data_IF_848031632731
#
_entry.id   IF_848031632731
#
_cell.length_a   1.000
_cell.length_b   1.000
_cell.length_c   1.000
_cell.angle_alpha   90.00
_cell.angle_beta   90.00
_cell.angle_gamma   90.00
#
_symmetry.space_group_name_H-M   'P 1'
#
loop_
_entity.id
_entity.type
_entity.pdbx_description
1 polymer ?
#
# COMPACT_ATOMS: atom_id res chain seq x y z
N UNK A 1 7.41 -0.27 -6.00
CA UNK A 1 8.05 0.77 -7.05
C UNK A 1 7.49 -0.13 -8.80
N UNK A 2 5.99 -0.32 -9.19
CA UNK A 2 5.56 -1.02 -10.04
C UNK A 2 6.08 -0.29 -11.54
N UNK A 3 7.44 -0.45 -12.66
CA UNK A 3 7.35 0.53 -13.61
C UNK A 3 6.16 -0.49 -14.55
N UNK A 4 5.15 0.24 -14.83
CA UNK A 4 4.72 0.62 -16.11
C UNK A 4 5.40 0.99 -17.26
N UNK A 5 6.74 -0.13 -17.95
CA UNK A 5 7.10 0.58 -19.15
C UNK A 5 6.18 1.19 -20.15
N UNK A 6 5.94 2.08 -20.09
CA UNK A 6 5.40 2.64 -21.44
C UNK A 6 6.26 3.43 -21.43
N UNK A 7 7.70 3.14 -22.10
CA UNK A 7 8.42 3.90 -23.10
C UNK A 7 7.68 4.16 -24.22
N UNK A 8 7.70 4.96 -24.59
CA UNK A 8 7.40 5.48 -26.27
C UNK A 8 8.56 4.96 -27.09
N UNK A 9 7.53 4.04 -28.06
CA UNK A 9 7.83 3.38 -29.27
C UNK A 9 6.93 3.81 -30.40
N UNK A 10 8.51 4.77 -31.07
CA UNK A 10 7.75 5.64 -32.37
C UNK A 10 7.48 4.71 -33.58
N UNK A 11 7.98 3.48 -33.63
CA UNK A 11 7.08 2.17 -34.53
C UNK A 11 6.56 1.45 -33.54
N UNK A 12 5.52 0.86 -34.31
CA UNK A 12 4.77 -0.50 -33.80
C UNK A 12 5.73 -1.73 -34.45
N UNK A 13 5.86 -3.22 -33.72
CA UNK A 13 6.20 -4.30 -34.17
C UNK A 13 5.10 -5.05 -34.42
N UNK A 14 4.97 -4.94 -35.82
CA UNK A 14 3.66 -6.04 -36.15
C UNK A 14 3.72 -6.97 -37.65
N UNK A 15 5.21 -6.93 -37.84
CA UNK A 15 5.61 -7.59 -39.17
C UNK A 15 6.29 -8.62 -38.82
N UNK A 16 6.49 -9.82 -39.36
CA UNK A 16 7.77 -10.58 -39.04
C UNK A 16 8.72 -10.29 -39.19
N UNK A 17 9.35 -9.46 -40.29
CA UNK A 17 10.60 -8.96 -40.18
C UNK A 17 10.89 -7.61 -39.07
N UNK A 18 9.73 -7.05 -38.55
CA UNK A 18 10.02 -6.45 -37.33
C UNK A 18 10.58 -7.08 -35.81
N UNK A 19 10.39 -8.33 -36.17
CA UNK A 19 10.53 -9.10 -35.27
C UNK A 19 11.72 -10.04 -34.96
N UNK A 20 12.13 -9.82 -36.64
CA UNK A 20 13.59 -10.45 -37.14
C UNK A 20 15.03 -9.45 -36.76
N UNK A 21 14.37 -7.89 -37.10
CA UNK A 21 14.80 -6.94 -37.06
C UNK A 21 15.45 -6.51 -35.56
N UNK A 22 14.38 -6.99 -34.53
CA UNK A 22 13.86 -6.58 -33.22
C UNK A 22 15.52 -6.07 -32.23
N UNK A 23 15.82 -6.57 -32.30
CA UNK A 23 17.49 -7.28 -31.92
C UNK A 23 18.01 -6.31 -32.11
N UNK A 24 18.51 -5.72 -33.34
CA UNK A 24 19.14 -4.75 -34.23
C UNK A 24 18.67 -3.49 -33.94
N UNK A 25 17.46 -3.60 -34.18
CA UNK A 25 16.47 -2.18 -34.02
C UNK A 25 16.38 -1.84 -32.60
N UNK A 26 16.57 -2.61 -31.66
CA UNK A 26 15.69 -2.48 -30.39
C UNK A 26 16.94 -3.10 -29.86
N UNK A 27 17.97 -3.03 -29.84
CA UNK A 27 19.14 -3.33 -28.92
C UNK A 27 19.55 -2.70 -27.45
N UNK A 28 18.81 -1.48 -27.44
CA UNK A 28 19.02 -0.95 -25.94
C UNK A 28 17.94 -1.10 -24.90
N UNK A 29 16.98 -1.75 -25.61
CA UNK A 29 15.20 -1.64 -25.17
C UNK A 29 15.61 -3.23 -24.64
N UNK A 30 16.06 -4.21 -25.06
CA UNK A 30 16.29 -5.81 -25.01
C UNK A 30 17.57 -5.39 -24.10
N UNK A 31 18.70 -4.56 -23.55
CA UNK A 31 19.58 -4.95 -22.97
C UNK A 31 19.16 -4.05 -21.55
N UNK A 32 18.39 -3.21 -21.37
CA UNK A 32 17.81 -2.44 -20.67
C UNK A 32 16.96 -3.60 -19.61
N UNK A 33 15.91 -3.71 -20.58
CA UNK A 33 15.18 -5.29 -19.91
C UNK A 33 15.33 -6.44 -19.58
N UNK A 34 16.97 -7.32 -19.92
CA UNK A 34 17.82 -7.73 -19.22
C UNK A 34 17.88 -7.40 -18.18
N UNK A 35 18.55 -5.94 -17.81
CA UNK A 35 19.01 -5.59 -17.07
C UNK A 35 18.04 -5.59 -15.89
N UNK A 36 16.68 -4.94 -16.07
CA UNK A 36 16.23 -5.49 -15.30
C UNK A 36 15.16 -6.11 -14.63
N UNK A 37 15.19 -7.63 -15.42
CA UNK A 37 14.81 -9.11 -14.87
C UNK A 37 15.83 -9.71 -14.28
N UNK A 38 17.21 -8.47 -14.29
CA UNK A 38 18.48 -9.53 -13.21
C UNK A 38 18.19 -9.35 -12.18
N UNK A 39 17.58 -7.64 -11.77
CA UNK A 39 17.38 -6.76 -10.31
C UNK A 39 16.37 -6.50 -10.56
N UNK A 40 14.75 -7.24 -11.26
CA UNK A 40 13.76 -7.18 -10.06
C UNK A 40 12.99 -7.99 -10.15
N UNK A 41 11.79 -8.22 -9.79
CA UNK A 41 10.61 -9.40 -9.84
C UNK A 41 9.49 -8.48 -10.59
N UNK A 42 9.15 -9.37 -12.11
CA UNK A 42 8.51 -9.52 -12.19
C UNK A 42 6.80 -9.99 -12.47
N UNK A 43 6.23 -9.38 -12.48
CA UNK A 43 4.24 -10.13 -13.03
C UNK A 43 4.14 -9.67 -14.37
N UNK A 44 3.89 -10.92 -15.01
CA UNK A 44 3.42 -10.60 -16.15
C UNK A 44 2.19 -11.11 -15.99
N UNK A 45 1.30 -10.02 -17.04
CA UNK A 45 -0.39 -10.51 -17.31
C UNK A 45 -0.84 -10.24 -18.67
N UNK A 46 -1.59 -10.67 -18.82
CA UNK A 46 -1.81 -10.61 -20.43
C UNK A 46 -1.28 -10.98 -21.57
N UNK A 47 -0.45 -11.80 -20.95
CA UNK A 47 0.94 -12.48 -21.76
C UNK A 47 0.36 -14.23 -22.65
N UNK A 48 0.65 -14.32 -23.95
CA UNK A 48 0.74 -15.53 -24.41
C UNK A 48 2.07 -15.48 -24.84
N UNK A 49 2.55 -16.67 -24.15
CA UNK A 49 4.19 -17.16 -24.37
C UNK A 49 4.17 -18.16 -25.66
N UNK A 50 3.96 -17.54 -26.35
CA UNK A 50 3.32 -17.96 -28.31
C UNK A 50 4.27 -16.76 -28.86
N UNK A 51 4.46 -15.77 -28.31
CA UNK A 51 5.44 -14.66 -29.00
C UNK A 51 6.84 -14.88 -28.37
N UNK A 52 7.18 -14.62 -30.27
CA UNK A 52 8.16 -15.11 -30.28
C UNK A 52 10.00 -14.64 -29.78
N UNK A 53 9.27 -13.24 -29.74
CA UNK A 53 9.98 -11.63 -29.52
C UNK A 53 10.22 -12.24 -27.54
N UNK A 54 9.75 -12.94 -26.84
CA UNK A 54 9.59 -13.50 -25.45
C UNK A 54 10.77 -14.58 -25.14
N UNK A 55 10.33 -15.32 -25.95
CA UNK A 55 11.21 -16.58 -25.83
C UNK A 55 12.22 -16.45 -26.12
N UNK A 56 12.26 -15.60 -27.40
CA UNK A 56 13.82 -15.37 -27.46
C UNK A 56 14.33 -14.43 -26.21
N UNK A 57 14.06 -13.47 -26.17
CA UNK A 57 14.30 -12.59 -25.04
C UNK A 57 14.89 -13.52 -23.96
N UNK A 58 13.88 -14.52 -23.00
CA UNK A 58 14.09 -15.90 -22.04
C UNK A 58 15.06 -16.44 -22.39
N UNK A 59 15.28 -16.87 -23.75
CA UNK A 59 16.42 -17.80 -23.98
C UNK A 59 17.74 -17.39 -23.88
N UNK A 60 18.23 -15.77 -23.79
CA UNK A 60 19.15 -15.40 -23.77
C UNK A 60 19.45 -14.86 -22.29
N UNK A 61 18.55 -14.71 -21.37
CA UNK A 61 18.68 -14.11 -20.25
C UNK A 61 18.66 -15.67 -19.18
N UNK A 62 18.30 -16.73 -19.84
CA UNK A 62 18.57 -17.71 -18.87
C UNK A 62 20.20 -18.19 -18.99
N UNK A 63 21.03 -17.85 -20.05
CA UNK A 63 22.55 -18.34 -20.73
C UNK A 63 23.34 -17.87 -20.04
N UNK A 64 23.18 -16.58 -19.37
CA UNK A 64 23.37 -15.37 -18.63
C UNK A 64 23.84 -15.59 -17.16
N UNK A 65 22.15 -15.96 -16.81
CA UNK A 65 21.90 -16.43 -14.95
C UNK A 65 21.97 -17.57 -14.33
N UNK A 66 22.17 -18.62 -15.02
CA UNK A 66 22.46 -20.05 -15.34
C UNK A 66 21.39 -20.28 -13.55
N UNK A 67 21.93 -20.74 -12.62
CA UNK A 67 21.09 -20.84 -11.25
C UNK A 67 20.78 -20.08 -10.51
N UNK A 68 21.39 -18.59 -10.65
CA UNK A 68 20.53 -17.05 -10.24
C UNK A 68 19.77 -17.10 -10.43
N UNK A 69 18.42 -17.42 -11.19
CA UNK A 69 17.46 -16.87 -11.37
C UNK A 69 16.81 -16.06 -10.58
N UNK A 70 16.24 -14.88 -10.54
CA UNK A 70 15.43 -14.06 -9.59
C UNK A 70 13.95 -14.78 -9.74
N UNK A 71 13.14 -15.17 -8.99
CA UNK A 71 11.52 -15.54 -9.09
C UNK A 71 11.04 -14.63 -9.43
N UNK A 72 10.30 -14.83 -10.91
CA UNK A 72 9.08 -13.92 -11.51
C UNK A 72 8.15 -14.72 -11.57
N UNK A 73 7.03 -14.07 -11.60
CA UNK A 73 5.22 -15.03 -11.50
C UNK A 73 4.76 -14.60 -12.92
N UNK A 74 3.85 -15.73 -13.29
CA UNK A 74 2.91 -15.16 -14.42
C UNK A 74 1.38 -15.41 -14.32
N UNK A 75 0.09 -15.08 -14.50
CA UNK A 75 -0.68 -15.46 -14.26
C UNK A 75 -1.31 -15.70 -15.81
N UNK A 76 -1.47 -17.31 -15.48
CA UNK A 76 -2.60 -18.19 -16.51
C UNK A 76 -4.13 -18.56 -16.03
N UNK A 77 -4.71 -18.41 -17.25
CA UNK A 77 -6.27 -18.80 -17.12
C UNK A 77 -5.92 -20.57 -17.20
N UNK A 78 -6.30 -21.00 -16.20
CA UNK A 78 -6.63 -22.89 -16.17
C UNK A 78 -7.58 -23.47 -17.14
N UNK A 79 -7.33 -24.22 -17.80
CA UNK A 79 -7.63 -24.84 -18.98
C UNK A 79 -8.91 -25.45 -18.46
N UNK A 80 -10.06 -24.70 -18.76
CA UNK A 80 -11.41 -25.37 -18.33
C UNK A 80 -11.69 -26.54 -18.99
N UNK A 81 -12.15 -27.51 -18.36
CA UNK A 81 -12.75 -29.14 -19.13
C UNK A 81 -13.76 -28.56 -19.78
N UNK A 82 -14.60 -27.94 -19.35
CA UNK A 82 -16.34 -27.10 -19.95
C UNK A 82 -15.97 -26.65 -21.49
N UNK A 83 -15.08 -26.10 -21.92
CA UNK A 83 -14.08 -25.54 -22.71
C UNK A 83 -14.43 -26.68 -24.23
N UNK A 84 -13.83 -27.76 -23.63
CA UNK A 84 -13.87 -29.11 -24.75
C UNK A 84 -14.65 -30.05 -24.86
N UNK A 85 -15.27 -30.41 -26.17
CA UNK A 85 -16.61 -31.47 -26.25
C UNK A 85 -16.27 -32.97 -26.33
N UNK A 86 -14.24 -33.39 -26.56
CA UNK A 86 -14.31 -34.24 -26.20
C UNK A 86 -12.94 -34.67 -25.20
N UNK A 87 -12.74 -35.85 -24.47
CA UNK A 87 -12.08 -35.79 -23.40
C UNK A 87 -10.50 -35.42 -23.79
N UNK A 88 -10.03 -36.09 -24.94
CA UNK A 88 -8.75 -36.41 -26.11
C UNK A 88 -8.59 -34.48 -25.92
N UNK A 89 -8.99 -34.09 -26.89
CA UNK A 89 -8.65 -32.60 -26.65
C UNK A 89 -8.77 -31.87 -25.44
N UNK A 90 -9.24 -32.17 -24.90
CA UNK A 90 -8.98 -31.87 -23.55
C UNK A 90 -7.36 -32.06 -22.82
N UNK A 91 -7.18 -33.46 -22.77
CA UNK A 91 -6.23 -34.07 -22.17
C UNK A 91 -4.77 -33.68 -22.71
N UNK A 92 -5.07 -32.91 -24.17
CA UNK A 92 -4.17 -32.58 -24.85
C UNK A 92 -3.80 -31.36 -24.66
N UNK A 93 -4.62 -30.39 -24.54
CA UNK A 93 -4.36 -28.84 -24.38
C UNK A 93 -3.70 -28.82 -23.03
N UNK A 94 -4.39 -29.68 -21.73
CA UNK A 94 -4.20 -29.80 -20.55
C UNK A 94 -2.79 -29.99 -20.56
N UNK A 95 -1.80 -31.00 -21.06
CA UNK A 95 -0.47 -31.61 -21.62
C UNK A 95 0.08 -30.42 -22.14
N UNK A 96 -0.26 -29.96 -22.49
CA UNK A 96 0.25 -28.23 -23.16
C UNK A 96 0.72 -27.29 -22.36
N UNK A 97 -0.57 -27.40 -21.84
CA UNK A 97 -0.55 -26.10 -20.85
C UNK A 97 0.78 -26.42 -19.22
N UNK A 98 0.71 -27.86 -19.32
CA UNK A 98 1.59 -28.15 -18.44
C UNK A 98 3.10 -28.21 -18.80
N UNK A 99 3.40 -28.63 -19.79
CA UNK A 99 4.57 -28.68 -20.58
C UNK A 99 5.17 -26.60 -20.26
N UNK A 100 4.12 -25.90 -20.73
CA UNK A 100 4.64 -24.33 -21.15
C UNK A 100 5.21 -24.12 -20.06
N UNK A 101 4.69 -24.31 -18.77
CA UNK A 101 4.60 -24.57 -17.38
C UNK A 101 5.71 -24.61 -16.94
N UNK A 102 6.14 -25.80 -17.11
CA UNK A 102 7.49 -25.86 -17.12
C UNK A 102 8.44 -25.53 -17.83
N UNK A 103 8.30 -25.39 -18.90
CA UNK A 103 9.26 -24.14 -19.67
C UNK A 103 9.53 -23.36 -19.23
N UNK A 104 8.60 -22.47 -19.06
CA UNK A 104 8.65 -21.04 -17.96
C UNK A 104 9.58 -21.24 -16.61
N UNK A 105 9.52 -22.39 -15.83
CA UNK A 105 10.16 -22.80 -14.80
C UNK A 105 11.27 -22.57 -14.55
N UNK A 106 12.09 -23.15 -16.18
CA UNK A 106 13.18 -23.29 -16.69
C UNK A 106 13.81 -21.39 -16.89
N UNK A 107 12.97 -20.57 -16.95
CA UNK A 107 13.29 -19.05 -16.92
C UNK A 107 12.97 -18.83 -15.78
N UNK A 108 12.99 -19.18 -14.71
CA UNK A 108 13.02 -18.47 -13.28
C UNK A 108 11.09 -18.20 -13.13
N UNK A 109 10.31 -18.40 -14.03
CA UNK A 109 9.27 -17.54 -14.15
C UNK A 109 7.84 -18.99 -13.60
N UNK A 110 7.33 -18.46 -12.80
CA UNK A 110 6.20 -19.49 -11.80
C UNK A 110 5.21 -18.80 -12.28
N UNK A 111 4.23 -20.20 -13.23
CA UNK A 111 3.07 -19.79 -13.91
C UNK A 111 2.03 -19.80 -11.92
N UNK A 112 1.20 -18.97 -12.27
CA UNK A 112 0.03 -18.66 -11.25
C UNK A 112 -1.17 -18.87 -11.48
N UNK A 113 -2.03 -20.67 -11.94
CA UNK A 113 -3.28 -20.42 -12.83
C UNK A 113 -4.04 -20.04 -11.59
N UNK A 114 -5.12 -19.41 -12.70
CA UNK A 114 -6.60 -18.58 -12.36
C UNK A 114 -7.58 -19.24 -13.05
N UNK A 115 -9.04 -19.39 -12.41
CA UNK A 115 -10.11 -20.29 -12.75
C UNK A 115 -10.55 -19.47 -14.67
N UNK A 116 -10.71 -17.70 -14.16
CA UNK A 116 -10.97 -16.64 -14.74
C UNK A 116 -9.83 -15.59 -14.59
N UNK A 117 -9.74 -14.54 -15.57
CA UNK A 117 -9.16 -13.30 -15.92
C UNK A 117 -9.67 -12.60 -14.36
N UNK A 118 -11.02 -12.47 -14.21
CA UNK A 118 -11.72 -11.24 -12.94
C UNK A 118 -10.57 -11.84 -11.89
N UNK A 119 -10.56 -12.86 -11.83
CA UNK A 119 -9.96 -13.61 -10.44
C UNK A 119 -8.48 -12.37 -10.37
N UNK A 120 -7.51 -11.99 -11.97
CA UNK A 120 -6.46 -11.61 -11.74
C UNK A 120 -7.06 -10.13 -11.04
N UNK A 121 -8.13 -9.13 -11.28
CA UNK A 121 -8.04 -8.07 -10.08
C UNK A 121 -7.84 -8.36 -8.93
N UNK A 122 -8.67 -8.97 -8.36
CA UNK A 122 -8.92 -9.43 -7.11
C UNK A 122 -7.06 -9.80 -6.24
N UNK A 123 -6.37 -10.55 -6.76
CA UNK A 123 -5.33 -10.48 -6.69
C UNK A 123 -4.27 -9.46 -6.42
N UNK A 124 -4.42 -8.81 -7.53
CA UNK A 124 -4.10 -6.94 -7.15
C UNK A 124 -4.36 -5.94 -6.91
N UNK A 125 -6.02 -6.31 -6.52
CA UNK A 125 -6.41 -5.38 -5.23
C UNK A 125 -5.83 -5.97 -3.66
N UNK A 126 -5.79 -7.14 -4.05
CA UNK A 126 -4.71 -7.85 -2.18
C UNK A 126 -3.31 -7.27 -2.32
N UNK A 127 -2.68 -7.59 -3.17
CA UNK A 127 -1.69 -6.75 -3.67
C UNK A 127 -1.30 -5.24 -3.63
N UNK A 128 -2.21 -4.59 -4.11
CA UNK A 128 -2.72 -3.14 -3.38
C UNK A 128 -2.59 -2.76 -1.92
N UNK A 129 -3.49 -3.41 -1.56
CA UNK A 129 -4.02 -3.08 -0.29
C UNK A 129 -2.56 -3.34 0.86
N UNK A 130 -1.96 -4.18 0.55
CA UNK A 130 -0.83 -5.29 1.53
C UNK A 130 0.65 -4.20 1.20
N UNK A 131 0.92 -3.31 0.13
CA UNK A 131 1.90 -2.47 -0.26
C UNK A 131 1.28 -1.18 -0.11
N UNK A 132 -0.05 -0.72 0.41
CA UNK A 132 -0.51 0.24 1.01
C UNK A 132 -0.38 0.47 2.47
N UNK A 133 -0.72 -0.75 3.33
CA UNK A 133 -0.17 -0.98 4.16
C UNK A 133 1.02 -0.42 4.88
N UNK A 134 1.77 -0.31 4.12
CA UNK A 134 3.42 0.38 4.60
C UNK A 134 3.09 2.22 4.83
N UNK A 135 2.12 2.36 4.20
CA UNK A 135 1.51 3.93 4.20
C UNK A 135 0.53 4.29 5.33
N UNK A 136 0.83 5.49 6.49
CA UNK A 136 0.12 5.33 7.75
C UNK A 136 -0.19 6.87 7.51
N UNK A 137 -1.69 6.66 7.59
CA UNK A 137 -1.91 8.73 7.58
C UNK A 137 -2.34 8.59 8.95
N UNK A 138 -1.56 10.22 9.15
CA UNK A 138 -2.01 10.06 10.29
C UNK A 138 -3.28 11.74 10.68
N UNK A 139 -4.29 11.27 10.99
CA UNK A 139 -5.00 12.25 11.28
C UNK A 139 -5.49 12.81 12.56
N UNK A 140 -4.89 14.11 13.07
CA UNK A 140 -4.93 14.37 13.88
C UNK A 140 -5.68 15.71 13.86
N UNK A 141 -6.45 16.90 14.77
CA UNK A 141 -6.16 17.96 15.11
C UNK A 141 -6.63 18.18 16.84
N UNK A 142 -5.99 19.13 17.28
CA UNK A 142 -5.70 19.20 18.93
C UNK A 142 -5.41 20.44 19.15
N UNK A 143 -6.13 21.44 19.85
CA UNK A 143 -6.09 22.76 20.22
C UNK A 143 -6.08 22.67 21.72
N UNK A 144 -6.67 21.32 22.33
CA UNK A 144 -7.30 21.12 23.72
C UNK A 144 -6.23 19.31 23.89
N UNK A 145 -5.40 19.32 24.53
CA UNK A 145 -4.41 17.78 24.85
C UNK A 145 -5.37 17.09 25.75
N UNK A 146 -6.13 17.26 26.66
CA UNK A 146 -6.85 16.35 27.95
C UNK A 146 -7.50 15.11 26.99
N UNK A 147 -6.86 13.70 28.13
CA UNK A 147 -6.56 14.27 29.10
C UNK A 147 -5.09 14.20 28.84
N UNK A 148 -4.32 14.02 27.98
CA UNK A 148 -2.80 13.38 28.12
C UNK A 148 -2.13 14.96 28.46
N UNK A 149 -2.60 15.99 28.46
CA UNK A 149 -1.85 16.88 28.30
C UNK A 149 -0.58 17.28 27.39
N UNK A 150 -0.58 19.19 27.23
CA UNK A 150 0.20 19.44 26.03
C UNK A 150 1.53 18.88 25.47
N UNK A 151 2.29 18.62 26.48
CA UNK A 151 3.56 18.03 26.48
C UNK A 151 3.83 16.85 26.54
N UNK A 152 3.08 15.53 27.03
CA UNK A 152 2.92 14.26 26.86
C UNK A 152 2.18 13.69 25.74
N UNK A 153 1.27 14.49 24.98
CA UNK A 153 0.83 14.71 24.01
C UNK A 153 2.17 15.22 22.85
N UNK A 154 2.35 15.77 22.69
CA UNK A 154 3.48 16.29 21.72
C UNK A 154 4.63 15.43 21.49
N UNK A 155 5.25 15.09 23.08
CA UNK A 155 6.10 13.76 22.79
C UNK A 155 6.10 12.67 22.39
N UNK A 156 4.38 12.19 22.78
CA UNK A 156 3.49 11.21 22.37
C UNK A 156 3.82 10.99 20.43
N UNK A 157 3.10 11.84 19.76
CA UNK A 157 3.07 11.94 18.28
C UNK A 157 4.29 12.21 17.56
N UNK A 158 5.31 12.59 18.32
CA UNK A 158 6.81 13.23 17.75
C UNK A 158 8.08 11.67 17.63
N UNK A 159 7.41 11.05 18.60
CA UNK A 159 8.21 9.85 19.01
C UNK A 159 7.78 8.54 18.54
N UNK A 160 6.42 8.80 18.21
CA UNK A 160 5.79 7.78 17.12
C UNK A 160 6.29 8.08 15.81
N UNK A 161 6.38 9.31 15.15
CA UNK A 161 6.35 9.24 14.23
C UNK A 161 7.90 8.89 14.04
N UNK A 162 8.72 9.08 14.35
CA UNK A 162 10.15 8.87 14.36
C UNK A 162 10.04 7.30 14.56
N UNK A 163 9.86 6.58 15.23
CA UNK A 163 9.61 5.10 15.25
C UNK A 163 8.70 4.29 14.51
N UNK A 164 7.89 5.19 13.76
CA UNK A 164 7.14 4.50 11.91
C UNK A 164 8.12 4.61 11.34
N UNK A 165 8.92 5.94 11.11
CA UNK A 165 9.74 6.27 10.16
C UNK A 165 11.14 5.25 9.96
N UNK A 166 11.95 4.88 11.21
CA UNK A 166 12.99 3.83 11.50
C UNK A 166 12.13 2.29 11.05
N UNK A 167 11.07 2.26 11.49
CA UNK A 167 10.31 0.59 10.76
C UNK A 167 10.68 0.64 9.28
N UNK A 168 11.05 1.58 8.32
CA UNK A 168 10.56 2.37 7.35
C UNK A 168 9.09 2.03 6.60
N UNK A 169 8.29 3.16 7.47
CA UNK A 169 6.87 3.10 7.13
C UNK A 169 6.69 4.41 6.42
N UNK A 170 5.77 4.46 5.39
CA UNK A 170 5.62 6.21 4.82
C UNK A 170 4.35 6.78 5.88
N UNK A 171 4.93 7.96 6.12
CA UNK A 171 3.67 8.47 7.07
C UNK A 171 3.00 9.40 5.82
N UNK A 172 2.03 9.80 5.87
CA UNK A 172 0.94 10.59 5.09
C UNK A 172 0.31 11.91 5.86
N UNK A 173 0.22 13.21 6.21
CA UNK A 173 -0.52 14.18 6.92
C UNK A 173 -1.02 14.82 6.20
N UNK A 174 -2.42 15.22 6.68
CA UNK A 174 -2.90 16.55 6.50
C UNK A 174 -2.73 18.10 7.01
N UNK A 175 -1.62 17.82 7.74
CA UNK A 175 -0.79 19.09 8.41
C UNK A 175 -2.14 19.72 9.34
N UNK A 176 -2.94 18.69 9.99
CA UNK A 176 -3.56 19.32 11.22
C UNK A 176 -3.15 20.16 12.15
N UNK A 177 -4.11 20.88 12.70
CA UNK A 177 -3.58 21.68 13.61
C UNK A 177 -3.32 21.46 14.97
N UNK A 178 -1.73 21.50 15.59
CA UNK A 178 -1.32 21.19 17.00
C UNK A 178 -0.78 19.73 16.69
N UNK A 179 -0.85 18.78 15.47
CA UNK A 179 -0.63 17.89 15.40
C UNK A 179 0.66 17.40 14.38
N UNK A 180 0.26 18.25 13.26
CA UNK A 180 1.36 18.22 11.91
C UNK A 180 2.76 18.37 11.78
N UNK A 181 2.52 19.19 12.59
CA UNK A 181 4.14 20.12 12.50
C UNK A 181 4.65 19.05 13.80
N UNK A 182 4.73 18.13 14.31
CA UNK A 182 5.00 17.17 15.22
C UNK A 182 5.06 16.09 14.49
N UNK A 183 4.21 15.87 14.09
CA UNK A 183 4.48 14.58 12.66
C UNK A 183 5.84 14.17 12.01
N UNK A 184 5.71 15.64 11.27
CA UNK A 184 7.00 16.21 10.15
C UNK A 184 7.87 16.14 11.47
N UNK A 185 8.62 16.81 12.35
CA UNK A 185 9.79 16.91 13.37
C UNK A 185 10.04 15.50 13.67
N UNK A 186 9.08 14.78 14.25
CA UNK A 186 9.81 13.30 14.34
C UNK A 186 9.99 12.45 13.36
N UNK A 187 9.70 12.71 12.30
CA UNK A 187 10.02 12.03 10.57
C UNK A 187 11.32 12.60 10.26
N UNK A 188 11.42 14.42 10.11
CA UNK A 188 12.45 14.33 9.73
C UNK A 188 14.53 14.22 10.88
N UNK A 189 13.61 14.47 11.87
CA UNK A 189 14.60 13.45 13.55
C UNK A 189 15.43 12.71 13.20
N UNK A 190 14.40 11.56 12.86
CA UNK A 190 14.98 9.94 12.15
C UNK A 190 15.93 10.19 10.89
N UNK A 191 15.70 11.17 9.68
CA UNK A 191 16.03 11.25 8.83
C UNK A 191 17.32 12.00 8.56
N UNK A 192 17.50 13.04 9.97
CA UNK A 192 18.60 13.64 10.16
C UNK A 192 19.58 12.98 10.91
N UNK A 193 19.19 12.18 11.96
CA UNK A 193 20.07 10.83 12.45
C UNK A 193 20.40 9.39 11.81
N UNK A 194 20.28 9.54 10.61
CA UNK A 194 20.30 7.99 9.64
C UNK A 194 20.84 8.36 8.67
N UNK A 195 21.80 7.59 7.90
CA UNK A 195 22.00 6.98 6.45
C UNK A 195 20.56 7.50 5.20
N UNK A 196 19.56 7.31 6.12
CA UNK A 196 18.47 7.30 4.80
C UNK A 196 18.01 8.72 3.91
N UNK A 197 18.10 8.85 2.80
CA UNK A 197 18.93 9.73 1.45
C UNK A 197 17.35 10.62 1.39
N UNK A 198 16.26 10.31 1.15
CA UNK A 198 15.13 11.02 0.24
C UNK A 198 13.98 11.00 1.25
N UNK A 199 13.93 12.08 1.98
CA UNK A 199 12.59 12.39 2.50
C UNK A 199 10.95 12.10 1.92
N UNK A 200 11.10 11.78 0.38
CA UNK A 200 10.07 11.40 -0.47
C UNK A 200 9.19 10.23 0.02
N UNK A 201 10.33 9.45 0.45
CA UNK A 201 10.21 7.89 0.76
C UNK A 201 9.56 7.55 2.04
N UNK A 202 10.02 8.94 3.08
CA UNK A 202 9.57 8.93 4.57
C UNK A 202 8.23 9.35 4.58
N UNK A 203 7.55 10.88 3.93
CA UNK A 203 6.44 11.34 4.31
C UNK A 203 6.06 12.35 3.41
N UNK A 204 4.59 12.29 3.23
CA UNK A 204 3.54 12.66 2.39
C UNK A 204 2.98 13.85 2.60
N UNK A 205 3.32 14.86 2.47
CA UNK A 205 2.86 16.16 3.36
C UNK A 205 1.52 16.79 2.32
N UNK A 206 0.45 16.68 2.51
CA UNK A 206 -0.96 17.23 2.02
C UNK A 206 -1.75 18.42 3.04
N UNK A 207 -0.86 19.72 3.06
CA UNK A 207 -1.72 20.65 3.58
C UNK A 207 -3.11 21.09 2.75
N UNK A 208 -3.98 21.55 3.80
CA UNK A 208 -4.92 22.18 2.95
C UNK A 208 -5.36 23.24 2.32
N UNK A 209 -5.51 23.63 1.03
CA UNK A 209 -5.44 25.00 0.46
C UNK A 209 -6.17 25.88 0.91
N UNK A 210 -5.31 26.99 1.76
CA UNK A 210 -6.22 28.25 2.57
C UNK A 210 -6.68 29.01 1.95
N UNK A 211 -6.42 29.32 0.35
CA UNK A 211 -7.01 30.21 -0.78
C UNK A 211 -8.22 29.51 -1.07
N UNK A 212 -9.47 30.32 -0.92
CA UNK A 212 -10.67 29.54 -1.90
C UNK A 212 -11.15 28.11 -1.07
N UNK A 213 -10.86 28.13 0.24
CA UNK A 213 -11.50 26.90 0.42
C UNK A 213 -12.90 26.67 0.33
N UNK A 214 -13.30 25.32 -0.16
CA UNK A 214 -14.79 24.66 -0.61
C UNK A 214 -14.75 23.67 -0.05
N UNK A 215 -16.05 23.56 0.93
CA UNK A 215 -16.39 21.38 1.08
C UNK A 215 -15.44 20.18 0.24
N UNK A 216 -16.29 20.49 -0.73
CA UNK A 216 -15.85 19.80 -1.91
C UNK A 216 -14.49 19.23 -2.43
N UNK A 217 -14.10 20.78 -2.67
CA UNK A 217 -12.22 20.94 -3.16
C UNK A 217 -11.73 19.76 -1.51
N UNK A 218 -11.99 19.84 -0.18
CA UNK A 218 -11.34 19.64 1.10
C UNK A 218 -11.69 17.91 1.12
N UNK A 219 -13.27 17.52 0.89
CA UNK A 219 -13.10 16.03 0.93
C UNK A 219 -12.42 15.49 -0.52
N UNK A 220 -12.41 16.04 -1.39
CA UNK A 220 -12.16 15.72 -2.76
C UNK A 220 -10.34 15.23 -2.36
N UNK A 221 -9.72 16.23 -1.82
CA UNK A 221 -8.18 16.26 -1.19
C UNK A 221 -8.09 15.37 -0.33
N UNK A 222 -9.27 15.25 0.99
CA UNK A 222 -8.84 13.67 2.10
C UNK A 222 -9.11 12.43 1.63
N UNK A 223 -9.86 12.43 -0.10
CA UNK A 223 -10.08 11.42 -0.45
C UNK A 223 -8.46 10.57 -1.09
N UNK A 224 -7.72 11.81 -2.21
CA UNK A 224 -6.81 11.70 -2.59
C UNK A 224 -5.70 11.29 -1.62
N UNK A 225 -5.12 11.81 -0.70
CA UNK A 225 -4.97 11.56 0.85
C UNK A 225 -5.04 10.41 1.29
N UNK A 226 -6.29 10.13 1.48
CA UNK A 226 -6.17 8.62 2.19
C UNK A 226 -6.71 7.48 1.43
N UNK A 227 -6.94 7.79 -0.43
CA UNK A 227 -6.67 6.43 -1.41
C UNK A 227 -5.03 5.93 -1.13
N UNK A 228 -4.11 6.44 -0.59
CA UNK A 228 -2.81 6.39 -0.89
C UNK A 228 -2.06 5.71 0.35
N UNK A 229 -3.00 5.29 1.59
CA UNK A 229 -2.43 4.74 2.76
C UNK A 229 -3.77 3.54 2.78
N UNK A 230 -2.83 2.50 3.16
CA UNK A 230 -3.86 1.67 3.67
C UNK A 230 -3.73 1.34 5.66
N UNK A 231 -3.54 2.04 6.45
CA UNK A 231 -3.70 2.28 7.98
C UNK A 231 -3.99 4.04 8.05
N UNK A 232 -4.80 4.13 9.08
CA UNK A 232 -5.39 5.13 9.56
C UNK A 232 -4.91 5.43 10.65
N UNK A 233 -4.28 6.16 11.52
CA UNK A 233 -3.99 6.39 12.92
C UNK A 233 -4.73 7.74 13.70
N UNK A 234 -5.83 7.63 14.40
CA UNK A 234 -6.73 8.76 14.70
C UNK A 234 -6.43 9.35 16.28
N UNK A 235 -6.07 10.28 16.10
CA UNK A 235 -5.36 11.17 17.81
C UNK A 235 -6.14 12.12 17.62
N UNK A 236 -7.11 12.75 19.18
CA UNK A 236 -7.84 13.61 19.51
C UNK A 236 -8.92 13.90 18.80
N UNK A 237 -9.02 15.28 17.92
CA UNK A 237 -9.90 15.39 17.17
C UNK A 237 -10.93 16.91 17.42
N UNK A 238 -10.46 18.08 18.00
CA UNK A 238 -11.39 18.78 18.47
C UNK A 238 -10.45 20.25 17.66
N UNK A 239 -11.38 21.10 18.00
CA UNK A 239 -10.56 22.70 16.97
C UNK A 239 -11.32 23.66 17.97
N UNK A 240 -11.13 24.93 18.16
CA UNK A 240 -11.24 26.03 18.34
C UNK A 240 -12.46 26.53 17.23
N UNK A 241 -13.58 27.14 18.05
CA UNK A 241 -14.68 27.62 17.55
C UNK A 241 -13.89 28.98 17.25
N UNK A 242 -14.09 29.41 16.06
CA UNK A 242 -13.82 31.12 15.50
C UNK A 242 -15.05 31.94 16.83
N UNK A 243 -16.14 31.91 16.97
CA UNK A 243 -16.99 32.22 16.74
C UNK A 243 -17.12 32.53 18.53
N UNK A 244 -17.10 31.18 19.16
CA UNK A 244 -17.69 31.30 20.16
C UNK A 244 -16.61 31.08 21.49
N UNK A 245 -15.41 30.85 21.14
CA UNK A 245 -14.40 30.70 21.77
C UNK A 245 -13.98 29.14 22.46
N UNK A 246 -15.18 28.43 22.17
CA UNK A 246 -15.30 26.85 22.23
C UNK A 246 -14.33 25.79 22.17
N UNK A 247 -13.48 25.11 22.51
CA UNK A 247 -14.09 23.64 21.73
C UNK A 247 -14.63 22.93 21.60
N UNK A 248 -14.59 22.73 19.93
CA UNK A 248 -15.89 21.88 19.52
C UNK A 248 -14.94 20.40 18.67
N UNK A 249 -15.63 19.91 18.27
CA UNK A 249 -15.58 18.56 17.85
C UNK A 249 -15.15 18.41 16.21
N UNK A 250 -13.62 18.18 16.04
CA UNK A 250 -13.27 17.96 14.63
C UNK A 250 -13.84 16.88 13.50
N UNK A 251 -14.79 18.12 12.47
CA UNK A 251 -15.97 17.38 11.63
C UNK A 251 -14.66 16.90 10.67
N UNK A 252 -13.85 17.28 10.24
CA UNK A 252 -12.68 16.80 9.70
C UNK A 252 -12.73 15.59 9.73
N UNK A 253 -12.16 15.33 10.83
CA UNK A 253 -11.57 14.25 11.17
C UNK A 253 -12.48 12.76 11.01
N UNK A 254 -13.68 12.91 11.54
CA UNK A 254 -14.85 12.27 11.36
C UNK A 254 -15.04 12.08 9.66
N UNK A 255 -15.10 13.10 8.76
CA UNK A 255 -15.08 12.76 7.40
C UNK A 255 -14.09 11.71 7.46
N UNK A 256 -12.87 11.83 7.68
CA UNK A 256 -11.16 11.27 7.40
C UNK A 256 -11.89 9.60 7.57
N UNK A 257 -12.31 9.64 8.68
CA UNK A 257 -12.96 7.91 9.14
C UNK A 257 -13.49 7.42 8.25
N UNK A 258 -14.77 7.89 7.78
CA UNK A 258 -15.70 7.42 7.01
C UNK A 258 -15.16 7.30 5.50
N UNK A 259 -14.40 8.45 5.40
CA UNK A 259 -13.85 8.11 3.99
C UNK A 259 -12.46 6.53 3.64
N UNK A 260 -11.68 6.57 5.27
CA UNK A 260 -10.83 5.74 5.64
C UNK A 260 -11.86 4.36 5.12
N UNK A 261 -13.34 4.17 6.01
CA UNK A 261 -13.95 2.64 6.09
C UNK A 261 -14.06 2.61 4.54
N UNK A 262 -14.83 3.61 4.12
CA UNK A 262 -15.51 3.50 2.08
C UNK A 262 -13.96 3.22 1.22
N UNK A 263 -12.76 3.69 1.36
CA UNK A 263 -11.75 3.21 0.95
C UNK A 263 -10.81 2.14 0.91
N UNK A 264 -11.35 1.04 2.00
CA UNK A 264 -10.90 -0.20 2.83
C UNK A 264 -9.39 0.44 2.94
N UNK A 265 -8.95 1.26 3.92
CA UNK A 265 -8.35 1.87 4.71
C UNK A 265 -8.68 1.71 6.18
N UNK A 266 -7.49 0.88 6.96
CA UNK A 266 -7.83 0.04 7.75
C UNK A 266 -8.08 1.63 9.25
N UNK A 267 -8.95 1.78 9.69
CA UNK A 267 -8.66 3.12 11.03
C UNK A 267 -8.48 2.39 12.39
N UNK A 268 -7.30 3.66 12.71
CA UNK A 268 -6.88 2.81 14.58
C UNK A 268 -7.42 3.91 14.72
N UNK A 269 -8.52 4.21 15.91
CA UNK A 269 -9.02 5.15 17.26
C UNK A 269 -7.90 4.69 18.20
N UNK A 270 -7.12 6.19 18.19
CA UNK A 270 -6.29 6.14 19.98
C UNK A 270 -7.20 6.69 20.84
N UNK A 271 -8.38 6.45 21.05
CA UNK A 271 -9.57 6.81 21.96
C UNK A 271 -8.59 7.08 23.18
N UNK A 272 -7.85 6.66 23.99
CA UNK A 272 -7.19 7.50 24.70
C UNK A 272 -7.25 8.78 25.10
N UNK A 273 -6.75 9.11 23.86
CA UNK A 273 -7.06 10.49 23.68
C UNK A 273 -7.62 11.61 23.64
N UNK A 274 -9.40 11.21 24.10
CA UNK A 274 -10.02 11.79 24.12
C UNK A 274 -10.87 12.46 22.73
N UNK A 275 -11.67 12.93 22.84
CA UNK A 275 -12.54 13.86 22.18
C UNK A 275 -13.16 13.14 20.84
N UNK A 276 -13.19 13.54 19.34
CA UNK A 276 -13.47 12.31 18.67
C UNK A 276 -13.00 11.57 17.90
N UNK A 277 -11.45 10.77 18.99
CA UNK A 277 -10.90 9.72 18.67
C UNK A 277 -11.37 8.60 19.73
N UNK A 278 -12.22 9.05 20.71
CA UNK A 278 -12.68 8.19 21.69
C UNK A 278 -14.11 7.93 21.05
N UNK A 279 -14.71 9.01 20.54
CA UNK A 279 -15.88 8.77 20.13
C UNK A 279 -16.13 7.76 19.14
N UNK A 280 -14.82 7.72 17.93
CA UNK A 280 -14.50 6.78 16.50
C UNK A 280 -14.56 5.31 17.38
N UNK A 281 -13.03 5.27 18.65
CA UNK A 281 -13.48 4.56 19.47
C UNK A 281 -14.18 3.29 19.83
N UNK A 282 -14.98 4.37 20.62
CA UNK A 282 -16.36 4.06 20.73
C UNK A 282 -17.30 3.48 20.03
N UNK A 283 -17.84 3.83 18.58
CA UNK A 283 -17.92 3.20 17.57
C UNK A 283 -17.50 2.06 16.77
N UNK A 284 -16.21 2.19 16.75
CA UNK A 284 -15.79 1.01 16.51
C UNK A 284 -15.64 -0.34 17.09
N UNK A 285 -15.69 -0.04 18.72
CA UNK A 285 -15.35 -1.02 19.72
C UNK A 285 -17.05 -1.68 19.84
N UNK A 286 -18.00 -0.81 19.10
CA UNK A 286 -19.54 -1.78 19.54
C UNK A 286 -19.58 -2.62 18.18
N UNK A 287 -18.76 -2.40 17.18
CA UNK A 287 -18.93 -3.71 15.78
C UNK A 287 -17.53 -3.50 15.28
N UNK A 288 -16.60 -4.70 16.40
CA UNK A 288 -15.20 -4.50 15.13
C UNK A 288 -15.24 -5.50 13.65
N UNK A 289 -16.79 -6.34 13.91
CA UNK A 289 -16.84 -7.54 12.46
C UNK A 289 -16.62 -6.54 11.47
N UNK A 290 -17.40 -5.06 11.41
CA UNK A 290 -17.68 -4.30 10.11
C UNK A 290 -16.08 -3.65 10.19
N UNK A 291 -15.35 -3.57 10.53
CA UNK A 291 -14.04 -2.68 10.42
C UNK A 291 -12.50 -3.62 10.24
N UNK A 292 -12.83 -5.00 10.96
CA UNK A 292 -11.84 -5.49 11.00
C UNK A 292 -12.03 -6.94 11.40
N UNK A 293 -12.85 -7.71 10.05
CA UNK A 293 -13.11 -9.05 9.89
C UNK A 293 -11.93 -9.96 10.51
N UNK A 294 -12.08 -11.36 11.21
CA UNK A 294 -11.53 -11.91 11.37
C UNK A 294 -10.00 -11.81 11.95
N UNK A 295 -9.57 -10.93 12.65
CA UNK A 295 -8.26 -10.60 13.38
C UNK A 295 -8.01 -10.32 14.76
N UNK A 296 -8.57 -11.80 15.70
CA UNK A 296 -8.69 -11.40 17.09
C UNK A 296 -7.42 -10.35 17.96
N UNK A 297 -6.38 -10.83 17.65
CA UNK A 297 -5.32 -10.99 17.97
C UNK A 297 -4.94 -9.13 18.14
N UNK A 298 -5.30 -8.60 16.53
CA UNK A 298 -5.54 -7.04 16.45
C UNK A 298 -6.41 -6.23 17.26
N UNK A 299 -7.74 -6.70 17.45
CA UNK A 299 -8.57 -6.38 18.21
C UNK A 299 -8.42 -6.36 19.81
N UNK A 300 -7.52 -7.42 19.94
CA UNK A 300 -7.50 -7.01 21.41
C UNK A 300 -5.93 -6.55 21.95
N UNK A 301 -5.12 -6.06 21.01
CA UNK A 301 -4.03 -5.02 20.84
C UNK A 301 -5.14 -3.92 20.88
N UNK A 302 -5.42 -3.53 20.03
CA UNK A 302 -6.72 -2.29 19.85
C UNK A 302 -6.93 -1.79 21.09
N UNK A 303 -7.69 -2.88 22.01
CA UNK A 303 -8.14 -2.72 23.30
C UNK A 303 -7.13 -2.36 24.19
N UNK A 304 -5.68 -2.96 24.07
CA UNK A 304 -4.31 -2.15 24.80
C UNK A 304 -4.33 -0.67 24.68
N UNK A 305 -4.22 -0.80 23.50
CA UNK A 305 -3.93 0.65 23.11
C UNK A 305 -5.04 1.65 23.32
N UNK A 306 -6.33 1.41 23.82
CA UNK A 306 -7.04 2.12 24.56
C UNK A 306 -7.21 1.88 26.12
N UNK A 307 -6.96 1.56 26.68
CA UNK A 307 -6.79 1.06 28.00
C UNK A 307 -6.04 2.58 28.49
N UNK A 308 -6.95 2.85 30.11
CA UNK A 308 -6.36 4.34 30.36
C UNK A 308 -4.88 4.55 31.16
N UNK A 309 -4.75 3.15 31.79
CA UNK A 309 -3.43 3.11 32.40
C UNK A 309 -2.08 2.72 31.59
N UNK A 310 -2.05 2.83 30.22
CA UNK A 310 -0.94 2.89 29.20
C UNK A 310 0.02 4.46 29.15
N UNK A 311 1.18 3.61 29.67
CA UNK A 311 2.23 4.61 29.74
C UNK A 311 2.32 4.72 28.09
N UNK A 312 3.24 6.34 27.98
CA UNK A 312 3.09 6.67 26.53
C UNK A 312 4.10 5.80 25.58
N UNK A 313 4.79 5.26 25.90
CA UNK A 313 6.46 4.56 25.15
C UNK A 313 5.20 2.94 25.26
N UNK A 314 4.98 2.65 25.83
CA UNK A 314 3.73 1.24 25.69
C UNK A 314 2.42 1.49 24.74
N UNK A 315 2.34 2.79 25.27
CA UNK A 315 0.91 2.58 23.46
C UNK A 315 1.98 2.41 22.21
N UNK A 316 2.92 3.52 21.79
CA UNK A 316 4.08 3.67 20.77
C UNK A 316 4.19 2.33 20.37
N UNK A 317 4.51 1.07 21.95
CA UNK A 317 4.70 -0.29 20.94
C UNK A 317 3.65 -1.38 20.85
N UNK A 318 2.54 -0.66 21.29
CA UNK A 318 1.15 -1.28 20.72
C UNK A 318 0.70 -1.04 19.63
N UNK A 319 0.46 0.26 19.27
CA UNK A 319 0.36 1.02 17.91
C UNK A 319 1.40 0.26 16.94
N UNK A 320 2.76 0.12 17.14
CA UNK A 320 3.41 -0.31 16.49
C UNK A 320 3.13 -2.08 15.90
N UNK A 321 2.68 -3.17 17.37
CA UNK A 321 2.29 -4.23 17.20
C UNK A 321 1.30 -4.02 16.51
N UNK A 322 0.25 -3.51 16.79
CA UNK A 322 -0.90 -3.50 15.53
C UNK A 322 -1.00 -3.17 14.19
N UNK A 323 0.04 -2.00 13.76
CA UNK A 323 0.39 -2.12 12.49
C UNK A 323 1.25 -3.60 11.93
N UNK A 324 1.88 -3.97 12.89
CA UNK A 324 2.66 -5.19 12.32
C UNK A 324 1.96 -6.68 12.33
N UNK A 325 0.73 -6.45 13.04
CA UNK A 325 -0.35 -7.93 12.88
C UNK A 325 -1.06 -7.34 11.64
N UNK A 326 -1.21 -6.34 10.82
CA UNK A 326 -1.87 -5.97 9.69
C UNK A 326 -0.93 -6.11 8.66
N UNK A 327 0.65 -6.15 9.13
CA UNK A 327 1.47 -6.77 7.78
C UNK A 327 1.34 -7.73 7.34
N UNK A 328 0.93 -9.19 7.89
CA UNK A 328 0.71 -10.17 7.73
C UNK A 328 -0.20 -11.04 6.95
N UNK A 329 -1.27 -10.11 7.40
CA UNK A 329 -2.62 -10.40 7.06
C UNK A 329 -3.04 -10.02 5.04
#
# INVERSE_FOLDING_TARGET
MVYVALQVLLCPVLTKNDYEDYHDSRELFSTVLRGDLLSKVFLFIGFSFDDPNIDYILSRIRILLKDNTPKHYCFFKEIDKNSFSDDQDYLYAKIRQDLKIEDLMRYGIHAVLVEDYPVITKILKVIENRVKRKNIFISGAAENYEPFGKEKAEKLIFKLSYKLAEKNYKIISGYGLGIGSLVINGALDFKLNSAYRNLDDLLILRPFPQINPTAEKNTKYREEMISQAGIALFFFGNKKNDVSDTIVDSKGMIEEFDLCVKNNVIPIPIGITGFVSKKLWEKVNKDFSQYYPENSDFIDTLKEINNADVSSDDLISNILKAISLLQKV
#
